data_IF_246378853197
#
_entry.id   IF_246378853197
#
_cell.length_a   1.000
_cell.length_b   1.000
_cell.length_c   1.000
_cell.angle_alpha   90.00
_cell.angle_beta   90.00
_cell.angle_gamma   90.00
#
_symmetry.space_group_name_H-M   'P 1'
#
loop_
_entity.id
_entity.type
_entity.pdbx_description
1 polymer ?
#
# COMPACT_ATOMS: atom_id res chain seq x y z
N UNK A 1 -27.05 25.21 31.56
CA UNK A 1 -26.57 24.13 32.16
C UNK A 1 -25.21 23.49 31.37
N UNK A 2 -24.27 23.73 32.14
CA UNK A 2 -23.00 23.49 31.88
C UNK A 2 -22.52 21.84 32.24
N UNK A 3 -22.58 20.74 31.52
CA UNK A 3 -21.76 19.60 32.10
C UNK A 3 -20.83 19.51 33.25
N UNK A 4 -21.14 19.10 34.36
CA UNK A 4 -20.67 18.51 35.41
C UNK A 4 -19.29 18.48 34.81
N UNK A 5 -17.76 19.17 36.01
CA UNK A 5 -16.86 18.13 35.47
C UNK A 5 -16.69 17.01 35.59
N UNK A 6 -17.07 16.07 36.05
CA UNK A 6 -17.11 14.06 36.15
C UNK A 6 -17.48 13.93 34.90
N UNK A 7 -18.47 14.21 33.58
CA UNK A 7 -18.60 14.06 32.87
C UNK A 7 -17.72 14.18 31.54
N UNK A 8 -16.91 15.21 31.80
CA UNK A 8 -15.75 15.18 30.82
C UNK A 8 -14.47 14.22 30.99
N UNK A 9 -14.15 14.39 31.99
CA UNK A 9 -13.33 12.73 32.61
C UNK A 9 -13.70 11.11 32.61
N UNK A 10 -15.35 10.70 32.42
CA UNK A 10 -15.51 10.20 31.54
C UNK A 10 -15.00 9.70 30.13
N UNK A 11 -15.34 10.76 29.31
CA UNK A 11 -15.69 11.06 27.62
C UNK A 11 -14.20 10.95 27.44
N UNK A 12 -12.84 11.70 28.07
CA UNK A 12 -11.58 11.48 27.87
C UNK A 12 -11.46 10.14 28.02
N UNK A 13 -11.51 9.52 29.26
CA UNK A 13 -10.98 8.16 29.61
C UNK A 13 -11.63 6.90 28.75
N UNK A 14 -13.17 7.34 28.12
CA UNK A 14 -13.72 6.35 27.28
C UNK A 14 -12.87 6.16 25.52
N UNK A 15 -12.67 7.72 25.36
CA UNK A 15 -11.69 8.01 23.93
C UNK A 15 -10.48 7.48 24.08
N UNK A 16 -9.58 7.59 25.40
CA UNK A 16 -8.37 6.53 25.11
C UNK A 16 -8.25 4.76 24.93
N UNK A 17 -8.85 4.86 25.93
CA UNK A 17 -9.40 3.27 26.28
C UNK A 17 -10.11 3.36 24.83
N UNK A 18 -10.72 3.36 24.20
CA UNK A 18 -11.34 2.60 22.63
C UNK A 18 -9.86 2.94 21.25
N UNK A 19 -9.20 4.04 21.48
CA UNK A 19 -8.27 4.05 20.83
C UNK A 19 -7.01 2.90 21.06
N UNK A 20 -6.56 2.87 22.52
CA UNK A 20 -5.70 1.75 22.86
C UNK A 20 -6.07 0.41 22.86
N UNK A 21 -7.55 0.50 23.04
CA UNK A 21 -7.99 -1.25 22.10
C UNK A 21 -8.04 -1.40 20.65
N UNK A 22 -8.01 -0.31 20.12
CA UNK A 22 -8.03 -0.69 18.74
C UNK A 22 -6.59 -0.58 17.75
N UNK A 23 -5.37 0.08 18.80
CA UNK A 23 -4.43 -0.61 18.15
C UNK A 23 -3.88 -1.69 18.91
N UNK A 24 -3.95 -2.59 20.35
CA UNK A 24 -3.75 -3.56 20.61
C UNK A 24 -4.18 -4.51 19.26
N UNK A 25 -5.54 -4.39 18.99
CA UNK A 25 -6.03 -5.37 18.21
C UNK A 25 -5.58 -5.32 16.57
N UNK A 26 -4.57 -4.77 16.13
CA UNK A 26 -3.78 -4.69 14.76
C UNK A 26 -2.75 -5.31 15.03
N UNK A 27 -1.90 -5.08 16.60
CA UNK A 27 -1.08 -5.39 16.93
C UNK A 27 -0.87 -6.93 16.82
N UNK A 28 -2.27 -7.72 17.17
CA UNK A 28 -2.52 -9.13 17.31
C UNK A 28 -2.57 -10.06 16.16
N UNK A 29 -2.37 -9.59 15.02
CA UNK A 29 -2.28 -10.39 13.79
C UNK A 29 -0.90 -10.87 13.66
N UNK A 30 -0.32 -9.83 13.79
CA UNK A 30 1.38 -10.26 13.34
C UNK A 30 1.98 -11.41 14.22
N UNK A 31 1.36 -11.68 15.50
CA UNK A 31 1.91 -12.78 16.84
C UNK A 31 0.96 -14.27 15.15
N UNK A 32 0.31 -14.12 14.72
CA UNK A 32 -0.62 -15.15 14.36
C UNK A 32 0.09 -15.71 13.24
N UNK A 33 0.05 -17.28 13.55
CA UNK A 33 0.06 -18.10 12.02
C UNK A 33 -0.80 -18.29 11.18
N UNK A 34 -0.98 -18.23 10.31
CA UNK A 34 -2.37 -18.88 9.60
C UNK A 34 -1.59 -18.43 7.66
N UNK A 35 -2.81 -19.36 6.91
CA UNK A 35 -2.82 -18.77 5.44
C UNK A 35 -4.08 -18.80 5.07
N UNK A 36 -4.69 -17.79 4.05
CA UNK A 36 -5.74 -18.11 3.72
C UNK A 36 -5.60 -18.08 2.01
N UNK A 37 -6.07 -19.23 0.94
CA UNK A 37 -5.75 -19.40 -0.19
C UNK A 37 -7.32 -18.86 -1.00
N UNK A 38 -6.98 -18.26 -1.87
CA UNK A 38 -8.63 -17.71 -2.66
C UNK A 38 -8.37 -17.62 -4.22
N UNK A 39 -8.67 -19.02 -4.73
CA UNK A 39 -8.81 -18.94 -6.30
C UNK A 39 -9.90 -18.38 -7.46
N UNK A 40 -9.92 -17.66 -7.97
CA UNK A 40 -11.13 -16.98 -8.87
C UNK A 40 -11.31 -17.82 -10.18
N UNK A 41 -12.57 -18.04 -11.12
CA UNK A 41 -12.67 -18.58 -11.80
C UNK A 41 -12.25 -17.70 -12.92
N UNK A 42 -11.77 -16.38 -12.87
CA UNK A 42 -11.24 -15.13 -13.66
C UNK A 42 -9.68 -15.31 -13.99
N UNK A 43 -9.16 -16.65 -13.25
CA UNK A 43 -7.18 -16.58 -13.42
C UNK A 43 -6.95 -15.75 -12.34
N UNK A 44 -7.40 -15.29 -11.06
CA UNK A 44 -6.55 -15.01 -10.13
C UNK A 44 -6.52 -15.50 -8.93
N UNK A 45 -5.31 -15.65 -8.40
CA UNK A 45 -5.32 -16.18 -7.07
C UNK A 45 -4.63 -15.38 -6.27
N UNK A 46 -4.98 -15.34 -5.05
CA UNK A 46 -4.66 -14.96 -3.84
C UNK A 46 -4.11 -15.66 -2.54
N UNK A 47 -3.05 -14.83 -2.15
CA UNK A 47 -2.59 -15.69 -0.59
C UNK A 47 -2.51 -14.67 0.80
N UNK A 48 -3.18 -14.60 1.61
CA UNK A 48 -2.98 -14.05 2.94
C UNK A 48 -2.69 -14.41 3.84
N UNK A 49 -1.23 -14.16 4.73
CA UNK A 49 -0.37 -15.00 5.41
C UNK A 49 0.22 -14.29 6.79
N UNK A 50 0.05 -14.54 7.40
CA UNK A 50 0.47 -14.49 9.18
C UNK A 50 1.40 -15.30 9.51
N UNK A 51 2.93 -15.59 9.73
CA UNK A 51 3.81 -16.52 10.38
C UNK A 51 4.80 -15.88 11.20
N UNK A 52 5.74 -15.77 11.73
CA UNK A 52 7.01 -15.42 12.73
C UNK A 52 6.77 -13.66 12.86
N UNK A 53 5.79 -13.01 12.99
CA UNK A 53 6.03 -11.92 13.42
C UNK A 53 5.80 -10.93 11.97
N UNK A 54 5.38 -11.89 10.71
CA UNK A 54 5.34 -11.23 9.50
C UNK A 54 3.89 -11.56 9.37
N UNK A 55 3.66 -10.20 8.37
CA UNK A 55 2.24 -10.51 7.67
C UNK A 55 2.58 -10.07 5.77
N UNK A 56 2.01 -11.00 5.04
CA UNK A 56 1.66 -10.79 3.83
C UNK A 56 0.70 -11.17 3.24
N UNK A 57 0.55 -10.71 1.76
CA UNK A 57 -0.40 -10.82 1.05
C UNK A 57 0.66 -10.89 -0.64
N UNK A 58 -0.18 -12.18 -1.38
CA UNK A 58 0.38 -12.43 -2.58
C UNK A 58 -1.04 -12.52 -3.44
N UNK A 59 -0.88 -11.80 -4.50
CA UNK A 59 -1.35 -11.56 -5.75
C UNK A 59 -0.88 -12.41 -7.44
N UNK A 60 -1.56 -13.34 -7.29
CA UNK A 60 -0.74 -13.83 -9.14
C UNK A 60 -2.34 -13.68 -9.74
N UNK A 61 -1.69 -12.79 -10.88
CA UNK A 61 -2.90 -12.59 -12.47
C UNK A 61 -2.06 -13.20 -13.15
N UNK A 62 -3.07 -14.14 -14.36
CA UNK A 62 -2.95 -15.07 -14.98
C UNK A 62 -3.82 -14.37 -16.63
N UNK A 63 -3.37 -14.28 -17.66
CA UNK A 63 -3.75 -14.28 -18.75
C UNK A 63 -3.07 -14.71 -20.47
N UNK A 64 -3.43 -15.49 -20.87
CA UNK A 64 -3.35 -16.73 -21.73
C UNK A 64 -1.95 -17.08 -21.16
N UNK A 65 -1.10 -17.08 -21.75
CA UNK A 65 0.43 -17.93 -21.23
C UNK A 65 1.20 -17.01 -20.20
N UNK A 66 0.97 -16.21 -19.87
CA UNK A 66 1.64 -14.82 -18.87
C UNK A 66 1.07 -15.37 -18.04
N UNK A 67 1.91 -14.89 -16.66
CA UNK A 67 1.58 -14.65 -15.24
C UNK A 67 2.26 -13.75 -14.67
N UNK A 68 2.03 -13.11 -13.51
CA UNK A 68 2.31 -11.88 -12.89
C UNK A 68 1.99 -12.07 -11.43
N UNK A 69 2.93 -11.82 -10.66
CA UNK A 69 2.64 -12.14 -8.75
C UNK A 69 3.31 -11.41 -8.25
N UNK A 70 2.79 -10.63 -7.72
CA UNK A 70 2.62 -9.70 -6.81
C UNK A 70 2.76 -10.08 -5.37
N UNK A 71 4.01 -10.15 -4.69
CA UNK A 71 4.15 -10.39 -3.01
C UNK A 71 4.34 -8.95 -2.64
N UNK A 72 3.80 -8.38 -1.47
CA UNK A 72 3.98 -7.72 -0.55
C UNK A 72 4.06 -8.49 0.94
N UNK A 73 5.29 -8.04 2.07
CA UNK A 73 5.43 -8.68 3.05
C UNK A 73 6.16 -7.64 3.94
N UNK A 74 5.24 -7.80 5.25
CA UNK A 74 6.35 -6.60 6.46
C UNK A 74 6.04 -7.34 7.91
N UNK A 75 7.06 -6.70 8.57
CA UNK A 75 7.86 -6.97 9.69
C UNK A 75 6.91 -5.97 10.97
N UNK A 76 6.49 -5.26 10.38
CA UNK A 76 5.37 -3.92 11.06
C UNK A 76 6.80 -2.66 10.73
N UNK A 77 7.70 -3.14 10.49
CA UNK A 77 8.57 -1.73 10.45
C UNK A 77 9.24 -1.62 8.99
N UNK A 78 9.36 -2.65 7.85
CA UNK A 78 9.50 -2.78 7.02
C UNK A 78 8.13 -2.94 5.97
N UNK A 79 8.04 -2.61 4.69
CA UNK A 79 7.16 -3.25 3.58
C UNK A 79 8.11 -3.41 2.72
N UNK A 80 8.47 -4.89 2.03
CA UNK A 80 9.22 -5.46 0.41
C UNK A 80 7.98 -5.56 -0.16
N UNK A 81 8.13 -5.22 -1.64
CA UNK A 81 7.10 -5.24 -2.35
C UNK A 81 7.86 -6.02 -3.69
N UNK A 82 7.63 -6.91 -4.64
CA UNK A 82 7.85 -7.84 -5.41
C UNK A 82 7.63 -8.33 -6.24
N UNK A 83 7.44 -8.07 -7.55
CA UNK A 83 7.28 -8.53 -8.83
C UNK A 83 7.63 -9.65 -9.46
N UNK A 84 7.09 -10.98 -9.56
CA UNK A 84 7.87 -12.03 -9.82
C UNK A 84 7.35 -11.87 -11.68
N UNK A 85 7.57 -12.45 -12.47
CA UNK A 85 7.53 -13.45 -13.90
C UNK A 85 6.96 -14.62 -13.79
N UNK A 86 5.99 -15.51 -14.61
CA UNK A 86 5.47 -17.17 -15.03
C UNK A 86 7.38 -18.31 -14.62
N UNK A 87 8.25 -17.48 -14.88
CA UNK A 87 9.79 -18.16 -14.78
C UNK A 87 10.27 -18.15 -13.19
N UNK A 88 9.13 -17.74 -11.97
CA UNK A 88 10.04 -17.20 -10.83
C UNK A 88 10.98 -16.21 -11.28
N UNK A 89 11.45 -15.35 -12.24
CA UNK A 89 12.39 -14.33 -11.87
C UNK A 89 11.79 -12.87 -11.31
N UNK A 90 12.48 -12.30 -10.50
CA UNK A 90 12.14 -10.85 -10.18
C UNK A 90 12.07 -9.89 -11.70
N UNK A 91 11.14 -9.04 -11.38
CA UNK A 91 10.62 -8.33 -12.73
C UNK A 91 10.93 -7.30 -11.89
N UNK A 92 10.70 -6.89 -10.52
CA UNK A 92 10.63 -5.62 -10.00
C UNK A 92 10.63 -5.88 -8.17
N UNK A 93 11.09 -4.91 -7.63
CA UNK A 93 11.14 -5.05 -6.16
C UNK A 93 11.23 -3.45 -5.72
N UNK A 94 10.89 -3.44 -4.37
CA UNK A 94 10.66 -2.17 -4.24
C UNK A 94 10.79 -2.20 -2.56
N UNK A 95 11.51 -1.53 -1.22
CA UNK A 95 11.93 -1.69 -0.16
C UNK A 95 11.38 -0.41 0.56
N UNK A 96 10.39 -0.24 1.53
CA UNK A 96 9.73 0.92 2.30
C UNK A 96 9.63 1.22 3.81
N UNK A 97 10.03 1.85 4.67
CA UNK A 97 9.62 2.19 5.92
C UNK A 97 8.86 3.00 6.12
N UNK A 98 7.79 3.39 5.13
CA UNK A 98 6.65 4.05 5.33
C UNK A 98 5.46 3.11 6.33
N UNK A 99 5.29 3.72 7.65
CA UNK A 99 3.98 3.67 8.53
C UNK A 99 2.94 3.24 7.65
N UNK A 100 2.82 4.52 6.99
CA UNK A 100 1.37 4.35 5.96
C UNK A 100 1.60 3.01 4.99
N UNK A 101 2.30 2.75 4.58
CA UNK A 101 2.32 1.47 3.98
C UNK A 101 1.98 0.06 4.16
N UNK A 102 2.61 0.16 5.76
CA UNK A 102 2.91 -1.11 6.40
C UNK A 102 1.24 -1.29 7.29
N UNK A 103 0.56 0.13 7.24
CA UNK A 103 -0.70 0.11 8.36
C UNK A 103 -1.77 -0.52 7.16
N UNK A 104 -1.52 -0.12 5.93
CA UNK A 104 -2.59 -0.66 4.51
C UNK A 104 -2.59 -1.71 4.66
N UNK A 105 -0.75 -2.31 4.56
CA UNK A 105 -1.66 -3.80 4.55
C UNK A 105 -1.56 -4.01 5.44
N UNK A 106 -1.18 -4.36 7.09
CA UNK A 106 -1.57 -4.75 8.53
C UNK A 106 -3.40 -5.34 7.77
N UNK A 107 -4.03 -3.69 7.68
CA UNK A 107 -5.34 -3.58 7.60
C UNK A 107 -6.04 -4.40 6.47
N UNK A 108 -5.24 -4.50 5.62
CA UNK A 108 -5.71 -5.49 4.24
C UNK A 108 -5.68 -7.11 5.11
N UNK A 109 -4.85 -7.52 5.69
CA UNK A 109 -4.69 -8.76 6.04
C UNK A 109 -5.34 -9.08 7.33
N UNK A 110 -5.53 -8.53 8.08
CA UNK A 110 -6.55 -8.25 8.79
C UNK A 110 -8.21 -7.96 9.03
N UNK A 111 -8.67 -7.58 7.59
CA UNK A 111 -9.96 -7.84 6.94
C UNK A 111 -10.34 -9.20 6.33
N UNK A 112 -9.06 -9.46 5.88
CA UNK A 112 -9.24 -10.81 5.34
C UNK A 112 -9.17 -11.79 6.54
N UNK A 113 -8.28 -11.87 6.96
CA UNK A 113 -8.08 -12.90 8.55
C UNK A 113 -9.62 -13.24 9.31
N UNK A 114 -9.97 -11.76 9.70
CA UNK A 114 -11.39 -11.87 10.09
C UNK A 114 -12.55 -12.58 9.44
N UNK A 115 -12.56 -12.34 8.75
CA UNK A 115 -13.76 -13.03 7.48
C UNK A 115 -13.39 -14.48 7.40
N UNK A 116 -12.34 -14.47 7.27
CA UNK A 116 -11.78 -16.18 7.42
C UNK A 116 -11.67 -16.53 8.21
N UNK A 117 -11.30 -16.30 9.36
CA UNK A 117 -11.96 -17.02 10.98
C UNK A 117 -13.29 -16.88 11.33
N UNK A 118 -13.92 -16.29 10.91
CA UNK A 118 -15.62 -16.61 10.99
C UNK A 118 -16.55 -18.25 10.41
N UNK A 119 -15.90 -17.76 9.33
CA UNK A 119 -16.10 -19.16 8.39
C UNK A 119 -15.59 -20.44 8.78
N UNK A 120 -14.04 -20.18 9.60
CA UNK A 120 -13.17 -21.57 9.63
C UNK A 120 -12.43 -21.77 8.58
N UNK A 121 -11.85 -20.88 7.59
CA UNK A 121 -11.63 -20.85 6.59
C UNK A 121 -9.61 -20.73 7.00
N UNK A 122 -9.40 -20.77 7.82
CA UNK A 122 -8.11 -20.85 8.44
C UNK A 122 -7.19 -22.19 8.13
N UNK A 123 -6.16 -21.82 7.33
CA UNK A 123 -5.19 -23.08 7.52
C UNK A 123 -3.67 -23.00 8.45
N UNK A 124 -3.30 -23.98 9.06
CA UNK A 124 -1.71 -23.46 9.60
C UNK A 124 -0.87 -23.14 8.36
N UNK A 125 -0.19 -21.98 9.13
CA UNK A 125 0.78 -21.53 8.04
C UNK A 125 2.15 -22.71 7.47
N UNK A 126 2.09 -23.66 7.50
CA UNK A 126 3.00 -24.75 7.00
C UNK A 126 3.21 -24.48 5.69
N UNK A 127 4.72 -24.54 5.23
CA UNK A 127 4.87 -24.39 4.00
C UNK A 127 5.25 -22.80 3.02
N UNK A 128 5.02 -21.93 4.28
CA UNK A 128 5.25 -20.90 3.87
C UNK A 128 6.78 -19.87 3.92
N UNK A 129 7.72 -20.97 4.48
CA UNK A 129 9.21 -20.59 3.89
C UNK A 129 9.59 -21.25 2.60
N UNK A 130 10.41 -20.06 2.12
CA UNK A 130 10.88 -18.89 2.27
C UNK A 130 9.90 -17.69 2.37
N UNK A 131 8.74 -17.65 1.74
CA UNK A 131 7.97 -16.16 2.00
C UNK A 131 7.64 -15.24 3.07
N UNK A 132 7.72 -15.64 4.09
CA UNK A 132 7.80 -15.34 5.32
C UNK A 132 9.03 -14.44 5.70
N UNK A 133 10.07 -14.63 5.27
CA UNK A 133 11.37 -14.29 5.63
C UNK A 133 11.57 -12.82 4.70
N UNK A 134 11.35 -11.95 5.94
CA UNK A 134 11.08 -10.61 5.09
C UNK A 134 12.75 -10.05 4.84
N UNK A 135 13.63 -10.47 5.56
CA UNK A 135 15.10 -9.81 5.80
C UNK A 135 15.86 -10.78 4.12
N UNK A 136 15.44 -12.03 4.10
CA UNK A 136 15.67 -12.58 2.59
C UNK A 136 15.32 -11.92 1.39
N UNK A 137 14.03 -11.47 1.73
CA UNK A 137 13.22 -10.48 0.51
C UNK A 137 13.95 -9.04 0.22
N UNK A 138 14.46 -8.24 1.12
CA UNK A 138 14.98 -7.15 1.49
C UNK A 138 16.42 -7.17 0.85
N UNK A 139 17.25 -8.80 0.99
CA UNK A 139 18.36 -8.46 0.42
C UNK A 139 18.73 -8.94 -0.68
N UNK A 140 17.68 -9.96 -1.23
CA UNK A 140 17.74 -10.05 -2.68
C UNK A 140 16.85 -8.88 -3.31
N UNK A 141 16.11 -7.97 -3.10
CA UNK A 141 15.31 -6.58 -3.25
C UNK A 141 17.01 -5.71 -3.84
N UNK A 142 17.37 -5.43 -2.62
CA UNK A 142 19.02 -4.48 -2.74
C UNK A 142 20.06 -5.38 -4.03
N UNK A 143 19.99 -6.90 -3.75
CA UNK A 143 20.81 -6.90 -4.85
C UNK A 143 20.42 -6.53 -6.39
N UNK A 144 19.21 -7.05 -6.72
CA UNK A 144 18.67 -6.87 -7.47
C UNK A 144 18.61 -5.75 -8.45
N UNK A 145 18.81 -4.54 -7.47
CA UNK A 145 19.44 -3.62 -7.91
C UNK A 145 20.89 -2.84 -7.68
N UNK A 146 21.65 -4.23 -7.99
CA UNK A 146 23.13 -3.50 -7.87
C UNK A 146 23.67 -2.93 -6.76
N UNK A 147 23.00 -3.16 -5.69
CA UNK A 147 23.47 -2.19 -4.33
C UNK A 147 24.32 -3.39 -3.59
N UNK A 148 25.44 -2.75 -2.82
CA UNK A 148 25.91 -2.98 -2.32
C UNK A 148 25.86 -3.55 -0.52
N UNK A 149 26.09 -4.54 0.41
CA UNK A 149 25.50 -4.55 2.15
C UNK A 149 25.85 -3.50 2.44
N UNK A 150 26.53 -2.41 2.38
CA UNK A 150 26.93 -1.08 2.89
C UNK A 150 26.41 -0.40 2.39
N UNK A 151 26.01 -0.06 1.09
CA UNK A 151 25.01 0.93 0.40
C UNK A 151 23.81 0.72 1.03
N UNK A 152 23.17 -0.57 1.07
CA UNK A 152 22.32 -0.87 1.63
C UNK A 152 22.15 -0.42 2.98
N UNK A 153 23.31 -0.46 4.04
CA UNK A 153 23.31 -0.27 5.36
C UNK A 153 22.74 1.33 5.64
N UNK A 154 23.65 2.23 4.87
CA UNK A 154 23.44 3.48 4.44
C UNK A 154 21.75 3.95 4.13
N UNK A 155 21.69 3.74 2.94
CA UNK A 155 20.20 3.71 2.70
C UNK A 155 18.89 3.58 3.75
N UNK A 156 18.89 2.60 4.63
CA UNK A 156 17.99 2.16 5.55
C UNK A 156 18.47 3.31 7.26
N UNK A 157 19.32 4.08 7.20
CA UNK A 157 20.03 4.49 8.65
C UNK A 157 19.85 6.18 7.75
N UNK A 158 19.70 6.52 6.02
CA UNK A 158 19.29 7.86 5.44
C UNK A 158 17.56 7.98 5.50
N UNK A 159 17.18 6.92 5.82
CA UNK A 159 15.69 7.09 5.47
C UNK A 159 15.21 7.29 6.98
N UNK A 160 15.87 6.59 8.18
CA UNK A 160 15.71 6.95 9.54
C UNK A 160 16.16 8.71 9.97
N UNK A 161 17.05 9.07 9.49
CA UNK A 161 17.78 10.36 9.38
C UNK A 161 16.21 11.74 9.15
N UNK A 162 15.49 11.47 8.18
CA UNK A 162 14.61 11.94 7.72
C UNK A 162 13.14 12.43 8.19
N UNK A 163 13.12 11.65 9.50
CA UNK A 163 11.62 11.85 10.45
C UNK A 163 12.19 12.85 11.43
N UNK A 164 13.15 14.06 11.08
CA UNK A 164 13.07 14.93 12.02
C UNK A 164 12.78 16.36 11.09
N UNK A 165 12.97 16.07 9.61
CA UNK A 165 12.81 17.08 8.63
C UNK A 165 11.97 17.64 7.87
N UNK A 166 10.48 16.49 8.36
CA UNK A 166 9.26 16.72 7.13
C UNK A 166 7.94 16.93 7.88
N UNK A 167 8.06 17.72 8.26
CA UNK A 167 6.71 18.48 8.77
C UNK A 167 5.68 18.42 8.21
N UNK A 168 5.52 17.89 6.73
CA UNK A 168 4.47 18.55 5.44
C UNK A 168 3.37 17.33 5.25
N UNK A 169 4.08 16.18 5.57
CA UNK A 169 2.69 14.94 5.76
C UNK A 169 1.83 14.89 6.13
N UNK A 170 1.36 15.45 7.42
CA UNK A 170 0.41 15.79 8.06
C UNK A 170 -1.40 16.41 7.93
N UNK A 171 -0.68 17.03 6.48
CA UNK A 171 -1.81 17.68 7.01
C UNK A 171 -3.14 16.72 5.28
N UNK A 172 -2.90 15.49 5.24
CA UNK A 172 -4.04 14.81 4.25
C UNK A 172 -4.46 13.16 5.55
N UNK A 173 -4.96 13.88 6.43
CA UNK A 173 -5.86 13.26 7.15
C UNK A 173 -7.55 13.09 6.05
N UNK A 174 -7.45 11.68 5.66
CA UNK A 174 -9.18 11.34 5.55
C UNK A 174 -10.04 12.07 5.93
N UNK A 175 -10.91 12.86 5.04
CA UNK A 175 -12.04 13.27 5.19
C UNK A 175 -12.39 12.92 3.69
N UNK A 176 -13.68 11.96 4.03
CA UNK A 176 -14.68 11.13 3.50
C UNK A 176 -14.23 9.65 3.48
N UNK A 177 -14.40 9.05 4.42
CA UNK A 177 -14.79 7.45 4.23
C UNK A 177 -15.65 7.56 3.34
N UNK A 178 -15.20 7.19 1.57
CA UNK A 178 -15.96 6.17 1.14
C UNK A 178 -15.67 6.14 -0.21
N UNK A 179 -14.68 4.66 -0.49
CA UNK A 179 -13.79 4.31 -1.90
C UNK A 179 -12.71 4.90 -1.71
N UNK A 180 -11.47 4.09 -0.90
CA UNK A 180 -10.33 4.10 -1.05
C UNK A 180 -9.46 3.95 -2.09
N UNK A 181 -8.92 4.88 -2.61
CA UNK A 181 -7.67 4.67 -3.63
C UNK A 181 -7.07 3.42 -4.04
N UNK A 182 -7.73 2.99 -5.10
CA UNK A 182 -6.73 1.93 -5.47
C UNK A 182 -5.41 2.58 -6.32
N UNK A 183 -4.34 2.02 -5.61
CA UNK A 183 -2.97 2.50 -6.09
C UNK A 183 -2.92 1.97 -7.25
N UNK A 184 -2.01 2.14 -8.84
CA UNK A 184 -1.69 0.85 -9.84
C UNK A 184 -1.49 -0.48 -9.31
N UNK A 185 -1.70 -1.15 -9.70
CA UNK A 185 -1.55 -2.34 -9.08
C UNK A 185 -1.46 -3.27 -10.25
N UNK A 186 -0.91 -4.70 -9.59
CA UNK A 186 -0.59 -5.86 -10.73
C UNK A 186 -1.06 -5.56 -11.83
N UNK A 187 -2.89 -5.79 -11.32
CA UNK A 187 -3.25 -5.80 -12.77
C UNK A 187 -3.50 -4.58 -14.26
N UNK A 188 -2.90 -3.20 -13.59
CA UNK A 188 -2.76 -2.41 -14.67
C UNK A 188 -1.26 -2.27 -15.52
N UNK A 189 -0.76 -3.53 -14.61
CA UNK A 189 0.71 -3.77 -15.70
C UNK A 189 0.55 -4.93 -16.52
N UNK A 190 -0.80 -5.89 -16.18
CA UNK A 190 -0.82 -6.51 -17.14
C UNK A 190 -1.63 -6.17 -17.97
N UNK A 191 -3.15 -5.27 -17.61
CA UNK A 191 -3.60 -5.00 -18.49
C UNK A 191 -3.84 -2.81 -18.60
N UNK A 192 -2.88 -2.50 -19.13
CA UNK A 192 -2.43 -1.12 -19.25
C UNK A 192 -3.65 -0.41 -20.65
N UNK A 193 -3.83 0.64 -20.15
CA UNK A 193 -4.90 1.62 -21.07
C UNK A 193 -4.16 1.94 -22.00
N UNK A 194 -4.78 1.49 -23.23
CA UNK A 194 -4.25 1.85 -25.00
C UNK A 194 -4.31 3.61 -25.59
N UNK A 195 -4.87 3.90 -24.42
CA UNK A 195 -4.63 6.44 -24.80
C UNK A 195 -5.43 6.76 -23.98
N UNK A 196 -5.36 8.18 -24.24
CA UNK A 196 -5.91 9.22 -23.12
C UNK A 196 -6.88 9.16 -23.07
N UNK A 197 -7.74 8.72 -23.48
CA UNK A 197 -9.30 8.63 -23.25
C UNK A 197 -9.92 7.43 -22.82
N UNK A 198 -9.11 6.43 -22.96
CA UNK A 198 -9.18 4.62 -21.77
C UNK A 198 -9.29 5.17 -20.45
N UNK A 199 -10.26 5.74 -20.03
CA UNK A 199 -10.86 6.06 -18.94
C UNK A 199 -11.58 4.58 -18.11
N UNK A 200 -11.15 4.74 -16.36
CA UNK A 200 -11.86 3.54 -15.76
C UNK A 200 -13.04 4.05 -15.48
N UNK A 201 -13.73 3.42 -14.32
CA UNK A 201 -14.83 3.53 -14.07
C UNK A 201 -15.06 5.24 -12.96
N UNK A 202 -14.23 5.44 -12.37
CA UNK A 202 -13.95 7.22 -12.22
C UNK A 202 -13.43 8.04 -13.04
N UNK A 203 -14.41 8.39 -14.15
CA UNK A 203 -13.67 9.29 -15.45
C UNK A 203 -12.94 10.75 -14.86
N UNK A 204 -13.68 11.23 -14.02
CA UNK A 204 -12.83 12.76 -13.72
C UNK A 204 -11.10 12.12 -12.94
N UNK A 205 -11.26 11.51 -11.74
CA UNK A 205 -10.38 11.08 -11.12
C UNK A 205 -8.99 10.62 -12.23
N UNK A 206 -9.71 9.68 -13.19
CA UNK A 206 -8.49 9.10 -14.32
C UNK A 206 -8.31 9.93 -15.06
N UNK A 207 -9.15 10.82 -15.23
CA UNK A 207 -8.27 12.22 -16.47
C UNK A 207 -7.23 12.73 -15.50
N UNK A 208 -7.25 13.12 -14.10
CA UNK A 208 -6.56 13.60 -13.36
C UNK A 208 -4.64 12.79 -13.16
N UNK A 209 -5.07 11.59 -13.08
CA UNK A 209 -4.17 10.54 -13.37
C UNK A 209 -3.34 10.51 -14.91
N UNK A 210 -4.28 10.15 -16.23
CA UNK A 210 -3.77 10.85 -17.29
C UNK A 210 -2.74 11.95 -17.43
N UNK A 211 -3.05 13.08 -16.83
CA UNK A 211 -2.15 14.38 -16.96
C UNK A 211 -1.33 14.32 -16.50
N UNK A 212 -1.41 13.63 -15.26
CA UNK A 212 -0.04 13.44 -14.26
C UNK A 212 0.93 12.76 -14.65
N UNK A 213 0.77 11.37 -15.62
CA UNK A 213 1.38 10.78 -16.56
C UNK A 213 2.30 11.19 -17.77
N UNK A 214 1.56 12.45 -17.99
CA UNK A 214 2.09 12.95 -19.36
C UNK A 214 2.89 14.32 -18.30
N UNK A 215 3.47 13.87 -17.17
CA UNK A 215 4.52 15.07 -16.37
C UNK A 215 6.27 14.96 -17.88
N UNK A 216 6.59 16.04 -17.99
CA UNK A 216 7.88 16.23 -18.76
C UNK A 216 9.05 15.98 -18.49
N UNK A 217 9.01 15.79 -16.83
CA UNK A 217 10.15 15.30 -16.31
C UNK A 217 9.90 14.44 -14.94
N UNK A 218 10.19 13.20 -15.59
CA UNK A 218 10.44 12.25 -14.85
C UNK A 218 11.61 11.66 -14.92
N UNK A 219 11.87 10.36 -13.72
CA UNK A 219 12.60 9.92 -13.63
C UNK A 219 12.23 8.24 -13.74
N UNK A 220 11.94 7.55 -14.76
CA UNK A 220 11.59 6.17 -14.76
C UNK A 220 11.38 5.35 -13.60
N UNK A 221 10.94 3.92 -13.80
CA UNK A 221 11.01 3.09 -12.75
C UNK A 221 12.86 2.29 -12.89
N UNK A 222 13.25 2.12 -11.81
CA UNK A 222 14.96 1.59 -12.32
C UNK A 222 16.08 2.36 -13.18
N UNK A 223 15.92 3.24 -12.65
CA UNK A 223 16.45 4.47 -13.73
C UNK A 223 17.19 5.73 -12.94
N UNK A 224 18.50 6.40 -13.44
CA UNK A 224 18.96 7.42 -13.03
C UNK A 224 18.93 8.24 -13.95
N UNK A 225 18.40 9.57 -12.83
CA UNK A 225 18.15 10.75 -13.39
C UNK A 225 18.74 11.70 -12.24
N UNK A 226 19.65 12.98 -12.84
CA UNK A 226 20.05 13.96 -11.94
C UNK A 226 20.63 13.36 -10.68
N UNK A 227 21.39 12.44 -10.99
CA UNK A 227 22.61 11.81 -9.69
C UNK A 227 21.33 11.01 -9.00
N UNK A 228 20.21 10.77 -9.00
CA UNK A 228 19.39 9.91 -8.19
C UNK A 228 18.76 8.63 -8.92
N UNK A 229 18.71 7.96 -8.33
CA UNK A 229 18.73 6.40 -8.85
C UNK A 229 16.89 6.13 -7.92
N UNK A 230 15.97 5.92 -8.77
CA UNK A 230 14.72 5.60 -8.85
C UNK A 230 14.55 3.89 -8.38
N UNK A 231 14.53 3.49 -7.16
CA UNK A 231 14.27 2.31 -6.46
C UNK A 231 13.05 1.82 -6.57
N UNK A 232 11.71 2.40 -6.81
CA UNK A 232 10.64 2.13 -6.56
C UNK A 232 10.24 1.54 -8.30
N UNK A 233 9.45 0.86 -7.77
CA UNK A 233 8.05 0.07 -8.79
C UNK A 233 7.51 0.90 -10.21
N UNK A 234 7.68 2.51 -9.62
CA UNK A 234 6.60 3.24 -10.41
C UNK A 234 7.98 4.12 -10.90
N UNK A 235 7.07 5.20 -11.95
CA UNK A 235 7.93 6.19 -12.44
C UNK A 235 7.66 7.45 -11.13
N UNK A 236 8.84 7.88 -10.80
CA UNK A 236 9.13 9.62 -10.03
C UNK A 236 9.05 10.68 -11.15
N UNK A 237 7.97 10.91 -10.59
CA UNK A 237 7.52 12.85 -11.49
C UNK A 237 8.35 13.92 -11.09
N UNK A 238 8.85 14.69 -11.12
CA UNK A 238 8.79 16.32 -10.43
C UNK A 238 7.82 17.06 -9.59
N UNK A 239 8.39 17.38 -8.39
CA UNK A 239 7.11 17.97 -7.68
C UNK A 239 6.59 19.06 -8.17
N UNK A 240 6.78 19.59 -8.96
CA UNK A 240 5.72 20.28 -9.77
C UNK A 240 4.65 19.34 -10.56
N UNK A 241 4.74 18.69 -11.12
CA UNK A 241 3.84 17.83 -11.50
C UNK A 241 2.84 16.96 -10.46
N UNK A 242 3.78 16.52 -9.34
CA UNK A 242 3.09 16.10 -8.31
C UNK A 242 1.88 17.37 -7.39
N UNK A 243 2.80 18.08 -7.01
CA UNK A 243 1.68 19.12 -6.88
C UNK A 243 0.59 19.70 -7.59
N UNK A 244 0.68 19.69 -8.66
CA UNK A 244 -0.41 19.90 -9.51
C UNK A 244 -1.35 19.07 -9.19
N UNK A 245 -0.86 17.64 -9.30
CA UNK A 245 -1.95 16.04 -9.09
C UNK A 245 -2.63 16.47 -8.07
N UNK A 246 -2.26 16.93 -7.02
CA UNK A 246 -2.84 17.13 -5.76
C UNK A 246 -3.39 18.15 -5.40
N UNK A 247 -3.14 19.39 -6.77
CA UNK A 247 -4.08 20.28 -6.53
C UNK A 247 -5.48 20.00 -7.16
N UNK A 248 -5.51 18.93 -8.23
CA UNK A 248 -6.76 18.94 -9.05
C UNK A 248 -7.66 17.59 -8.73
N UNK A 249 -6.93 16.63 -7.51
CA UNK A 249 -7.35 15.39 -6.86
C UNK A 249 -8.01 16.30 -5.89
N UNK A 250 -7.62 17.51 -5.13
CA UNK A 250 -8.68 17.93 -3.73
C UNK A 250 -10.28 18.68 -4.72
N UNK A 251 -10.09 19.38 -5.65
CA UNK A 251 -10.73 19.85 -6.87
C UNK A 251 -11.77 19.18 -6.75
N UNK A 252 -11.64 17.76 -7.32
CA UNK A 252 -12.14 16.89 -7.59
C UNK A 252 -13.09 16.06 -6.04
N UNK A 253 -12.66 16.22 -5.30
CA UNK A 253 -13.06 15.42 -3.97
C UNK A 253 -13.81 16.67 -3.61
N UNK A 254 -13.88 17.81 -3.37
CA UNK A 254 -14.62 19.03 -3.22
C UNK A 254 -15.67 18.70 -4.15
N UNK A 255 -15.75 18.94 -5.19
CA UNK A 255 -16.95 19.13 -6.62
C UNK A 255 -18.03 17.91 -5.70
N UNK A 256 -17.29 17.03 -5.59
CA UNK A 256 -18.07 15.31 -5.29
C UNK A 256 -18.63 15.93 -3.86
N UNK A 257 -18.17 16.66 -3.13
CA UNK A 257 -18.84 16.64 -2.20
C UNK A 257 -20.15 17.63 -1.79
N UNK A 258 -20.07 18.64 -2.78
CA UNK A 258 -21.02 19.39 -3.14
C UNK A 258 -21.76 18.67 -3.49
N UNK A 259 -22.01 17.44 -4.87
CA UNK A 259 -22.38 17.27 -5.06
C UNK A 259 -23.76 16.09 -4.43
N UNK A 260 -22.88 16.06 -3.28
CA UNK A 260 -23.87 15.02 -2.21
C UNK A 260 -23.91 15.85 -1.07
N UNK A 261 -24.13 17.25 -1.04
CA UNK A 261 -24.55 18.23 -0.34
C UNK A 261 -25.72 18.60 -0.45
N UNK A 262 -26.13 18.60 -2.35
CA UNK A 262 -27.13 18.88 -2.69
C UNK A 262 -28.35 18.05 -3.11
N UNK A 263 -27.81 16.63 -3.34
CA UNK A 263 -28.49 15.48 -3.25
C UNK A 263 -29.42 15.22 -1.89
N UNK A 264 -28.58 15.63 -0.37
CA UNK A 264 -29.34 15.53 1.11
C UNK A 264 -30.53 16.10 1.47
N UNK A 265 -30.01 17.80 0.03
CA UNK A 265 -31.01 18.71 0.96
C UNK A 265 -32.26 19.14 -0.34
N UNK A 266 -32.34 18.03 -1.19
CA UNK A 266 -33.40 18.06 -2.32
C UNK A 266 -34.56 16.48 -2.06
#
# INVERSE_FOLDING_TARGET
MFPTPALLLFLFTAHIWAGVVVQNQEDGILQRNFSIKKTTSRGYSELVFGLGGVIGWQRTVVKGNSSLRLLEVTNSSYIAQLIFSPSTQMVDCDVSNSAHQVRRLSKHVHSKYTKAAKHNILHHGNGLNPISNITFWIEKCYTFHGMNLNEFQSTLRSNKASSLTQSSDAAAEDITGNETRKKRGIVDLVYPAQNFYDLGENKYTDRCCRAHDYCPDIIPALSTKYNYFNFGLLTASSCSCDRNFFIILLQISHFFQQILSAEKNG
#
